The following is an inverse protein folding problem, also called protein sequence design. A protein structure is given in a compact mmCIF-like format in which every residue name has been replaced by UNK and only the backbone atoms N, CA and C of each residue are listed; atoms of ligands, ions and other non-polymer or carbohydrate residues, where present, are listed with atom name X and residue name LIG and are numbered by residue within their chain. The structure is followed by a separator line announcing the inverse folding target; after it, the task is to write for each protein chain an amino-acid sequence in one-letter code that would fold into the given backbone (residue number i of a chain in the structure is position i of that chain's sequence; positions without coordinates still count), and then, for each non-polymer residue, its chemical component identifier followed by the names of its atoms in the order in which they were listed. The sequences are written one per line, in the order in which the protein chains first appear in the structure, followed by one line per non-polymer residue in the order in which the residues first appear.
data_IF_354388677047
#
_entry.id   IF_354388677047
#
_cell.length_a   1.000
_cell.length_b   1.000
_cell.length_c   1.000
_cell.angle_alpha   90.00
_cell.angle_beta   90.00
_cell.angle_gamma   90.00
#
_symmetry.space_group_name_H-M   'P 1'
#
loop_
_entity.id
_entity.type
_entity.pdbx_description
1 polymer ?
#
# COMPACT_ATOMS: atom_id res chain seq x y z
N UNK A 1 6.06 -17.30 -0.72
CA UNK A 1 7.21 -16.47 -0.06
C UNK A 1 6.59 -15.20 -0.21
N UNK A 2 5.45 -14.81 0.60
CA UNK A 2 4.30 -13.92 -0.33
C UNK A 2 4.40 -12.45 0.68
N UNK A 3 4.66 -12.83 1.97
CA UNK A 3 4.32 -11.40 2.75
C UNK A 3 5.73 -10.49 2.76
N UNK A 4 7.06 -10.64 2.34
CA UNK A 4 7.81 -9.87 2.02
C UNK A 4 7.04 -8.71 1.11
N UNK A 5 6.67 -9.05 -0.10
CA UNK A 5 6.07 -8.02 -1.39
C UNK A 5 5.42 -7.35 -0.53
N UNK A 6 4.56 -7.30 0.61
CA UNK A 6 3.25 -6.47 1.19
C UNK A 6 4.29 -5.30 1.71
N UNK A 7 5.52 -6.27 3.00
CA UNK A 7 6.31 -5.03 3.51
C UNK A 7 7.02 -4.04 2.45
N UNK A 8 7.27 -4.31 0.97
CA UNK A 8 7.69 -3.38 0.07
C UNK A 8 6.83 -2.61 -0.62
N UNK A 9 5.67 -3.03 -0.58
CA UNK A 9 4.88 -2.24 -1.53
C UNK A 9 3.84 -1.16 -0.52
N UNK A 10 4.12 -1.67 1.22
CA UNK A 10 3.99 -0.74 1.59
C UNK A 10 4.70 0.52 2.17
N UNK A 11 6.17 0.03 2.14
CA UNK A 11 7.43 1.14 1.72
C UNK A 11 7.25 1.60 0.68
N UNK A 12 6.88 1.38 -0.62
CA UNK A 12 6.85 2.31 -1.67
C UNK A 12 5.77 3.17 -1.62
N UNK A 13 4.81 2.89 -1.25
CA UNK A 13 3.30 3.66 -0.42
C UNK A 13 3.66 4.52 0.44
N UNK A 14 4.57 4.47 1.21
CA UNK A 14 5.33 5.00 2.19
C UNK A 14 5.79 6.75 1.40
N UNK A 15 7.06 5.73 0.81
CA UNK A 15 7.51 6.88 -0.03
C UNK A 15 7.04 7.84 -1.01
N UNK A 16 5.93 7.17 -1.66
CA UNK A 16 4.69 8.16 -2.53
C UNK A 16 4.57 8.90 -1.28
N UNK A 17 3.33 8.68 -0.54
CA UNK A 17 2.89 9.50 0.45
C UNK A 17 3.77 10.69 1.19
N UNK A 18 5.14 10.48 1.42
CA UNK A 18 5.54 11.18 2.24
C UNK A 18 6.07 12.81 0.86
N UNK A 19 6.33 12.19 -0.34
CA UNK A 19 6.28 12.53 -1.96
C UNK A 19 5.64 13.68 -1.91
N UNK A 20 3.89 13.20 -2.13
CA UNK A 20 2.91 13.59 -1.86
C UNK A 20 2.86 14.63 -0.74
N UNK A 21 2.71 14.47 0.00
CA UNK A 21 2.65 15.75 1.34
C UNK A 21 3.93 16.54 1.20
N UNK A 22 4.85 16.23 0.35
CA UNK A 22 6.23 16.87 0.89
C UNK A 22 5.76 18.63 0.75
N UNK A 23 6.45 19.29 1.71
CA UNK A 23 6.50 20.84 2.13
C UNK A 23 5.13 21.09 3.12
N UNK A 24 4.60 20.18 3.46
CA UNK A 24 3.47 20.15 4.61
C UNK A 24 3.90 19.37 5.91
N UNK A 25 3.69 19.54 6.81
CA UNK A 25 4.07 18.96 8.32
C UNK A 25 2.59 18.15 8.70
N UNK A 26 2.43 17.06 8.05
CA UNK A 26 1.37 16.12 8.06
C UNK A 26 1.15 15.40 9.54
N UNK A 27 -0.05 15.13 10.17
CA UNK A 27 0.42 14.75 11.38
C UNK A 27 0.70 13.19 11.03
N UNK A 28 1.08 12.36 11.39
CA UNK A 28 1.51 10.41 12.17
C UNK A 28 0.06 10.09 11.37
N UNK A 29 -1.10 10.16 11.52
CA UNK A 29 -1.96 9.50 11.13
C UNK A 29 -2.36 9.72 9.56
N UNK A 30 -2.41 11.51 9.46
CA UNK A 30 -2.62 11.88 7.95
C UNK A 30 -1.47 10.84 6.99
N UNK A 31 -0.47 10.73 7.29
CA UNK A 31 0.59 10.05 6.70
C UNK A 31 1.07 8.98 6.59
N UNK A 32 -0.01 8.01 7.54
CA UNK A 32 -0.29 7.01 7.64
C UNK A 32 -1.62 6.38 6.79
N UNK A 33 -2.56 7.22 6.89
CA UNK A 33 -3.38 7.10 5.99
C UNK A 33 -3.97 7.30 4.59
N UNK A 34 -2.62 8.58 4.10
CA UNK A 34 -2.43 8.58 2.68
C UNK A 34 -1.76 7.35 1.79
N UNK A 35 -0.97 6.58 3.10
CA UNK A 35 0.19 5.70 2.76
C UNK A 35 -1.02 4.50 2.47
N UNK A 36 -2.04 4.03 3.35
CA UNK A 36 -2.66 3.10 2.87
C UNK A 36 -3.88 3.55 1.57
N UNK A 37 -4.27 4.73 1.41
CA UNK A 37 -4.78 5.00 0.34
C UNK A 37 -3.98 4.64 -0.94
N UNK A 38 -2.91 5.02 -1.04
CA UNK A 38 -1.82 4.87 -1.75
C UNK A 38 -1.48 3.12 -2.27
N UNK A 39 -1.25 2.30 -1.21
CA UNK A 39 -1.37 1.21 -1.11
C UNK A 39 -2.36 0.31 -1.96
N UNK A 40 -3.57 1.00 -1.53
CA UNK A 40 -4.96 0.27 -2.35
C UNK A 40 -4.91 0.35 -3.78
N UNK A 41 -4.06 1.97 -4.45
CA UNK A 41 -3.96 2.43 -5.58
C UNK A 41 -3.08 1.46 -6.16
N UNK A 42 -2.61 0.89 -5.79
CA UNK A 42 -1.23 0.07 -6.23
C UNK A 42 -1.73 -1.24 -6.42
N UNK A 43 -2.63 -1.53 -5.49
CA UNK A 43 -3.50 -3.03 -5.44
C UNK A 43 -4.63 -3.14 -6.73
N UNK A 44 -5.39 -1.87 -6.91
CA UNK A 44 -5.89 -1.24 -8.02
C UNK A 44 -5.96 -2.29 -9.56
N UNK A 45 -4.41 -2.17 -9.49
CA UNK A 45 -3.62 -2.10 -10.70
C UNK A 45 -2.90 -3.61 -10.80
N UNK A 46 -2.43 -4.14 -9.77
CA UNK A 46 -1.57 -5.66 -9.72
C UNK A 46 -2.64 -6.70 -9.32
N UNK A 47 -3.71 -6.22 -8.30
CA UNK A 47 -4.66 -7.51 -7.86
C UNK A 47 -5.57 -7.63 -9.10
N UNK A 48 -6.42 -7.02 -10.36
CA UNK A 48 -6.87 -7.63 -11.64
C UNK A 48 -5.80 -8.11 -12.44
N UNK A 49 -4.45 -7.78 -12.40
CA UNK A 49 -3.11 -8.60 -13.36
C UNK A 49 -3.39 -9.82 -12.81
N UNK A 50 -3.16 -9.81 -11.42
CA UNK A 50 -2.78 -11.35 -10.71
C UNK A 50 -3.98 -12.29 -11.01
N UNK A 51 -5.33 -11.67 -10.83
CA UNK A 51 -7.17 -12.46 -11.20
C UNK A 51 -6.74 -13.10 -12.40
N UNK A 52 -6.30 -12.53 -13.66
CA UNK A 52 -6.41 -12.33 -14.71
C UNK A 52 -5.41 -12.97 -15.41
N UNK A 53 -4.21 -13.32 -14.70
CA UNK A 53 -2.78 -13.71 -15.08
C UNK A 53 -2.89 -14.15 -16.77
N UNK A 54 -3.78 -15.45 -16.80
CA UNK A 54 -3.99 -15.99 -18.23
C UNK A 54 -4.05 -15.19 -19.48
N UNK A 55 -4.85 -14.11 -19.42
CA UNK A 55 -4.75 -13.04 -20.48
C UNK A 55 -3.78 -12.17 -20.53
N UNK A 56 -3.03 -12.03 -19.79
CA UNK A 56 -1.21 -11.20 -19.21
C UNK A 56 -0.10 -12.57 -19.42
N UNK A 57 -0.19 -13.62 -19.45
CA UNK A 57 1.09 -14.62 -19.78
C UNK A 57 1.45 -15.22 -19.04
N UNK A 58 0.81 -14.57 -17.36
CA UNK A 58 1.22 -14.54 -16.39
C UNK A 58 0.87 -16.17 -15.86
N UNK A 59 0.28 -16.88 -16.43
CA UNK A 59 -0.70 -18.05 -16.21
C UNK A 59 -2.01 -18.10 -14.64
N UNK A 60 -2.53 -18.85 -14.77
CA UNK A 60 -3.63 -18.78 -13.66
C UNK A 60 -2.84 -18.39 -11.99
N UNK A 61 -2.31 -17.19 -11.28
CA UNK A 61 -2.05 -17.16 -9.94
C UNK A 61 -3.14 -17.28 -8.91
N UNK A 62 -4.29 -17.04 -9.09
CA UNK A 62 -5.18 -16.77 -7.90
C UNK A 62 -6.36 -16.86 -8.48
N UNK A 63 -7.57 -17.41 -7.91
CA UNK A 63 -9.23 -16.62 -8.43
C UNK A 63 -10.14 -16.73 -6.74
N UNK A 64 -10.76 -15.70 -6.69
CA UNK A 64 -11.69 -15.24 -5.85
C UNK A 64 -12.91 -16.47 -5.84
N UNK A 65 -13.24 -16.81 -5.09
CA UNK A 65 -14.08 -17.57 -4.65
C UNK A 65 -15.50 -17.05 -5.18
N UNK A 66 -15.64 -16.09 -4.89
CA UNK A 66 -17.10 -14.92 -5.08
C UNK A 66 -16.70 -14.18 -6.08
N UNK A 67 -16.21 -14.25 -7.57
CA UNK A 67 -16.16 -13.13 -7.95
C UNK A 67 -16.33 -11.59 -7.92
N UNK A 68 -15.47 -10.56 -7.45
CA UNK A 68 -15.87 -9.61 -7.45
C UNK A 68 -16.23 -8.02 -8.79
N UNK A 69 -16.25 -7.24 -8.29
CA UNK A 69 -17.12 -6.14 -9.64
C UNK A 69 -15.77 -5.69 -10.13
N UNK A 70 -14.96 -5.61 -9.57
CA UNK A 70 -13.58 -4.57 -10.07
C UNK A 70 -13.20 -6.29 -11.13
N UNK A 71 -13.11 -6.00 -11.93
CA UNK A 71 -12.30 -7.42 -13.01
C UNK A 71 -11.94 -8.61 -12.43
N UNK A 72 -12.94 -8.81 -11.22
CA UNK A 72 -12.69 -10.21 -10.55
C UNK A 72 -12.33 -10.15 -8.94
N UNK A 73 -12.07 -8.79 -8.49
CA UNK A 73 -11.54 -8.47 -7.34
C UNK A 73 -12.48 -8.17 -6.56
N UNK A 74 -12.78 -8.67 -5.22
CA UNK A 74 -13.69 -7.88 -4.22
C UNK A 74 -13.36 -6.61 -3.69
N UNK A 75 -14.46 -5.63 -3.55
CA UNK A 75 -14.07 -4.57 -3.01
C UNK A 75 -13.45 -4.56 -1.31
N UNK A 76 -13.60 -5.74 -0.77
CA UNK A 76 -13.48 -6.00 0.22
C UNK A 76 -11.70 -5.74 0.59
N UNK A 77 -11.19 -6.25 -0.61
CA UNK A 77 -9.56 -6.28 -0.90
C UNK A 77 -8.99 -5.01 -0.81
N UNK A 78 -9.65 -4.10 -1.26
CA UNK A 78 -8.86 -2.74 -1.36
C UNK A 78 -9.26 -1.90 -0.43
N UNK A 79 -9.95 -2.30 0.67
CA UNK A 79 -10.42 -1.84 1.95
C UNK A 79 -9.59 -2.36 2.88
N UNK A 80 -9.22 -3.54 2.84
CA UNK A 80 -8.36 -4.35 2.97
C UNK A 80 -6.81 -3.98 3.24
N UNK A 81 -6.76 -3.38 1.55
CA UNK A 81 -5.30 -2.77 1.61
C UNK A 81 -5.05 -1.46 2.42
N UNK A 82 -5.76 -0.76 2.05
CA UNK A 82 -6.01 0.77 2.75
C UNK A 82 -5.70 0.69 4.39
N UNK A 83 -6.61 -0.47 5.44
CA UNK A 83 -6.54 -0.70 6.69
C UNK A 83 -5.40 -1.41 6.66
N UNK A 84 -4.60 -2.39 6.20
CA UNK A 84 -3.42 -2.93 6.86
C UNK A 84 -2.34 -1.85 6.45
N UNK A 85 -2.38 -1.19 4.94
CA UNK A 85 -1.45 0.08 4.92
C UNK A 85 -1.13 1.29 6.30
N UNK A 86 -2.22 1.69 6.30
CA UNK A 86 -2.13 2.54 7.71
C UNK A 86 -2.42 2.14 8.67
N UNK A 87 -2.63 0.75 9.21
CA UNK A 87 -2.66 0.57 10.75
C UNK A 87 -0.95 -0.31 10.45
N UNK A 88 -0.01 -0.71 9.58
CA UNK A 88 1.00 -1.25 9.58
C UNK A 88 2.28 0.17 9.40
N UNK A 89 2.14 1.02 8.72
CA UNK A 89 2.58 2.25 9.05
C UNK A 89 2.43 3.10 10.07
N UNK A 90 0.83 3.21 10.39
CA UNK A 90 0.67 3.86 11.85
C UNK A 90 1.57 3.73 12.87
N UNK A 91 1.25 2.10 13.13
CA UNK A 91 2.34 1.22 14.41
C UNK A 91 4.24 1.66 13.85
N UNK A 92 4.21 1.60 12.66
CA UNK A 92 5.67 1.78 12.67
C UNK A 92 5.81 3.45 13.17
N UNK A 93 4.95 4.53 12.96
CA UNK A 93 5.34 5.94 13.08
C UNK A 93 5.09 5.90 14.73
N UNK A 94 4.23 5.31 15.58
CA UNK A 94 3.95 4.72 16.51
C UNK A 94 5.32 4.52 17.52
N UNK A 95 5.80 3.48 16.94
CA UNK A 95 6.94 2.47 17.56
C UNK A 95 8.01 3.27 17.66
N UNK A 96 8.38 3.96 16.22
CA UNK A 96 9.34 4.49 15.86
C UNK A 96 9.48 6.03 15.85
N UNK A 97 9.36 6.92 16.83
CA UNK A 97 9.20 8.20 17.52
C UNK A 97 10.22 8.54 16.41
N UNK A 98 10.23 9.59 15.42
CA UNK A 98 11.34 10.35 14.96
C UNK A 98 12.35 11.00 16.30
N UNK A 99 13.09 10.06 17.34
CA UNK A 99 13.82 10.58 17.83
C UNK A 99 15.47 10.51 17.20
N UNK A 100 15.72 11.74 17.00
CA UNK A 100 16.89 12.62 16.36
C UNK A 100 17.53 12.30 15.06
N UNK A 101 16.41 12.34 14.23
CA UNK A 101 17.14 12.30 12.71
C UNK A 101 17.13 13.34 12.03
N UNK A 102 18.29 14.34 12.06
CA UNK A 102 18.79 15.46 11.26
C UNK A 102 18.33 15.31 10.54
N UNK A 103 17.94 16.25 9.58
CA UNK A 103 18.05 16.17 8.23
C UNK A 103 19.38 15.54 7.19
N UNK A 104 18.27 14.39 6.65
CA UNK A 104 19.20 13.50 5.81
C UNK A 104 18.66 14.05 4.28
N UNK A 105 18.77 15.23 4.34
CA UNK A 105 18.88 15.28 2.19
C UNK A 105 18.42 17.18 2.61
N UNK A 106 20.18 17.88 2.61
CA UNK A 106 20.17 18.89 1.93
C UNK A 106 20.31 18.83 0.55
N UNK A 107 19.03 19.38 -0.20
CA UNK A 107 18.79 20.40 -1.53
C UNK A 107 18.92 21.67 -1.20
#
# INVERSE_FOLDING_TARGET
MDALSFTFLAYAAFCLARAALAGREPAAWTLALTTGVLMMALDVVIDPLAVRGDRWFLGRLFAYTTPGIYFGVPVSNFVGWVVVGMVGVGLYLFLVPEGGGRRVWLG
#
